data_IF_878000522729
#
_entry.id   IF_878000522729
#
_cell.length_a   1.000
_cell.length_b   1.000
_cell.length_c   1.000
_cell.angle_alpha   90.00
_cell.angle_beta   90.00
_cell.angle_gamma   90.00
#
_symmetry.space_group_name_H-M   'P 1'
#
loop_
_entity.id
_entity.type
_entity.pdbx_description
1 polymer ?
#
# COMPACT_ATOMS: atom_id res chain seq x y z
N UNK A 1 -13.60 -23.20 -6.42
CA UNK A 1 -13.99 -21.54 -5.85
C UNK A 1 -12.84 -21.18 -5.02
N UNK A 2 -11.64 -21.62 -4.18
CA UNK A 2 -9.86 -21.65 -3.59
C UNK A 2 -9.63 -20.78 -5.23
N UNK A 3 -9.38 -22.30 -5.68
CA UNK A 3 -8.69 -21.98 -6.78
C UNK A 3 -8.54 -20.38 -7.75
N UNK A 4 -10.20 -20.84 -8.44
CA UNK A 4 -10.03 -19.23 -9.06
C UNK A 4 -9.59 -17.89 -8.39
N UNK A 5 -9.91 -17.90 -7.47
CA UNK A 5 -9.63 -16.64 -6.08
C UNK A 5 -8.07 -16.92 -6.47
N UNK A 6 -7.62 -18.10 -6.01
CA UNK A 6 -6.14 -17.78 -6.33
C UNK A 6 -5.36 -16.93 -7.55
N UNK A 7 -6.24 -17.89 -8.68
CA UNK A 7 -5.68 -17.35 -9.96
C UNK A 7 -6.02 -15.76 -10.42
N UNK A 8 -7.08 -15.22 -9.93
CA UNK A 8 -7.61 -13.97 -9.97
C UNK A 8 -6.80 -12.85 -9.28
N UNK A 9 -6.57 -13.39 -8.28
CA UNK A 9 -5.52 -12.77 -7.00
C UNK A 9 -3.85 -12.62 -8.09
N UNK A 10 -3.63 -13.86 -8.46
CA UNK A 10 -2.15 -13.56 -8.89
C UNK A 10 -2.10 -12.93 -10.44
N UNK A 11 -3.42 -13.03 -11.41
CA UNK A 11 -3.53 -11.89 -12.52
C UNK A 11 -4.04 -10.69 -12.39
N UNK A 12 -4.15 -10.51 -11.26
CA UNK A 12 -4.34 -8.69 -10.94
C UNK A 12 -3.20 -8.23 -10.60
N UNK A 13 -2.37 -9.01 -9.81
CA UNK A 13 -0.57 -8.87 -9.38
C UNK A 13 0.31 -8.48 -10.46
N UNK A 14 -0.35 -9.70 -11.44
CA UNK A 14 0.73 -9.60 -12.81
C UNK A 14 0.72 -8.20 -13.56
N UNK A 15 -1.34 -8.08 -13.84
CA UNK A 15 -1.29 -6.58 -14.22
C UNK A 15 -0.79 -5.49 -13.80
N UNK A 16 -1.13 -5.33 -12.53
CA UNK A 16 -0.42 -4.17 -11.78
C UNK A 16 1.00 -4.28 -11.98
N UNK A 17 2.06 -5.04 -11.57
CA UNK A 17 3.16 -5.17 -12.32
C UNK A 17 3.36 -4.86 -14.08
N UNK A 18 3.28 -5.95 -14.53
CA UNK A 18 3.25 -5.40 -15.76
C UNK A 18 2.80 -4.31 -16.40
N UNK A 19 2.01 -3.57 -16.13
CA UNK A 19 1.01 -2.73 -16.59
C UNK A 19 1.11 -1.39 -16.07
N UNK A 20 0.89 -1.50 -14.52
CA UNK A 20 1.25 -0.13 -13.83
C UNK A 20 2.09 0.15 -13.56
N UNK A 21 3.17 -0.96 -13.19
CA UNK A 21 4.73 -0.06 -12.63
C UNK A 21 5.56 0.36 -13.75
N UNK A 22 5.27 -0.84 -14.69
CA UNK A 22 6.22 -0.07 -16.01
C UNK A 22 5.60 1.51 -16.67
N UNK A 23 4.85 1.95 -16.85
CA UNK A 23 4.10 2.80 -16.81
C UNK A 23 4.42 3.95 -15.96
N UNK A 24 4.34 4.07 -14.91
CA UNK A 24 5.11 4.60 -13.85
C UNK A 24 6.31 4.91 -14.02
N UNK A 25 7.03 4.09 -14.29
CA UNK A 25 8.62 3.88 -15.21
C UNK A 25 8.94 4.69 -16.05
N UNK A 26 8.15 4.01 -17.16
CA UNK A 26 8.47 4.89 -18.49
C UNK A 26 8.17 6.43 -18.13
N UNK A 27 7.17 6.50 -17.69
CA UNK A 27 7.15 8.20 -16.72
C UNK A 27 8.20 8.83 -16.69
N UNK A 28 8.19 8.34 -15.26
CA UNK A 28 9.66 9.16 -14.88
C UNK A 28 11.09 9.35 -15.72
N UNK A 29 11.01 8.01 -15.94
CA UNK A 29 12.47 8.24 -16.99
C UNK A 29 12.17 8.91 -18.36
N UNK A 30 11.06 8.84 -18.83
CA UNK A 30 10.41 9.13 -19.61
C UNK A 30 11.12 11.52 -19.29
N UNK A 31 10.41 11.83 -18.25
CA UNK A 31 10.34 13.24 -17.84
C UNK A 31 12.02 13.18 -17.65
N UNK A 32 12.75 12.35 -17.44
CA UNK A 32 14.22 12.65 -17.09
C UNK A 32 14.62 13.26 -14.97
N UNK A 33 13.25 12.94 -14.28
CA UNK A 33 12.71 12.58 -13.26
C UNK A 33 14.05 12.02 -11.83
N UNK A 34 14.85 12.92 -11.20
CA UNK A 34 15.79 12.20 -10.39
C UNK A 34 15.12 12.38 -8.76
N UNK A 35 15.16 11.10 -8.94
CA UNK A 35 14.82 10.71 -7.03
C UNK A 35 15.44 10.51 -6.19
N UNK A 36 15.90 11.17 -5.26
CA UNK A 36 17.15 11.15 -4.54
C UNK A 36 16.31 10.82 -3.21
N UNK A 37 15.24 11.52 -2.52
CA UNK A 37 14.76 11.22 -1.62
C UNK A 37 12.88 10.59 -1.73
N UNK A 38 12.59 9.45 -1.37
CA UNK A 38 11.20 8.50 -1.82
C UNK A 38 10.51 8.44 -0.34
N UNK A 39 9.11 9.01 -0.51
CA UNK A 39 8.13 8.92 0.07
C UNK A 39 7.44 8.04 -0.28
N UNK A 40 6.99 6.91 0.82
CA UNK A 40 5.74 5.22 0.69
C UNK A 40 4.66 5.92 1.21
N UNK A 41 3.80 6.44 1.13
CA UNK A 41 2.64 6.53 1.52
C UNK A 41 1.68 5.60 1.81
N UNK A 42 1.47 4.13 2.79
CA UNK A 42 0.77 2.88 2.77
C UNK A 42 1.76 2.17 2.29
N UNK A 43 3.14 2.36 2.70
CA UNK A 43 4.04 1.31 1.89
C UNK A 43 4.04 -0.21 1.55
N UNK A 44 3.05 -0.69 2.48
CA UNK A 44 2.79 -1.97 2.32
C UNK A 44 3.67 -3.22 2.36
N UNK A 45 4.15 -3.99 1.41
CA UNK A 45 5.83 -4.85 1.72
C UNK A 45 6.12 -4.12 0.84
N UNK A 46 6.35 -2.85 0.67
CA UNK A 46 7.29 -2.03 -0.21
C UNK A 46 7.48 -2.71 -1.50
N UNK A 47 6.82 -2.80 -2.35
CA UNK A 47 7.05 -3.15 -3.73
C UNK A 47 7.19 -1.99 -4.74
N UNK A 48 6.54 -1.24 -4.16
CA UNK A 48 7.03 0.67 -5.14
C UNK A 48 8.55 0.69 -4.61
N UNK A 49 8.66 0.75 -3.37
CA UNK A 49 9.82 1.19 -2.73
C UNK A 49 11.03 0.42 -3.66
N UNK A 50 10.45 -0.70 -3.92
CA UNK A 50 11.96 -2.00 -4.18
C UNK A 50 12.25 -1.22 -5.17
N UNK A 51 10.75 -1.04 -6.48
CA UNK A 51 10.63 -0.68 -7.78
C UNK A 51 11.50 0.82 -8.20
N UNK A 52 11.40 1.62 -7.09
CA UNK A 52 12.70 3.16 -7.50
C UNK A 52 13.41 2.74 -7.17
N UNK A 53 13.87 2.27 -6.24
CA UNK A 53 14.71 1.88 -5.62
C UNK A 53 16.28 1.51 -6.53
N UNK A 54 15.33 0.35 -7.25
CA UNK A 54 16.00 -0.41 -8.15
C UNK A 54 16.53 0.49 -9.53
N UNK A 55 15.96 1.45 -9.94
CA UNK A 55 15.33 1.77 -11.07
C UNK A 55 15.99 3.72 -10.95
N UNK A 56 16.07 3.81 -9.99
CA UNK A 56 16.93 5.46 -9.85
C UNK A 56 17.73 5.61 -8.38
N UNK A 57 18.85 6.28 -8.40
CA UNK A 57 19.88 6.52 -7.30
C UNK A 57 19.00 7.05 -5.60
N UNK A 58 17.99 6.45 -5.25
CA UNK A 58 17.44 6.89 -4.11
C UNK A 58 18.44 6.67 -2.54
N UNK A 59 18.46 7.88 -1.92
CA UNK A 59 19.61 8.14 -1.06
C UNK A 59 19.13 7.71 0.27
N UNK A 60 17.38 7.92 0.08
CA UNK A 60 16.71 8.40 1.28
C UNK A 60 15.73 7.95 0.72
N UNK A 61 14.76 6.78 2.05
CA UNK A 61 13.02 5.92 1.56
C UNK A 61 12.26 5.90 2.97
N UNK A 62 11.49 6.75 3.33
CA UNK A 62 10.94 7.33 4.11
C UNK A 62 9.29 6.52 3.58
N UNK A 63 8.73 5.15 5.12
CA UNK A 63 7.91 4.15 4.29
C UNK A 63 7.11 4.05 5.81
N UNK A 64 5.90 4.71 5.39
CA UNK A 64 4.52 4.69 6.11
C UNK A 64 3.64 3.69 6.38
N UNK A 65 3.77 2.79 7.39
CA UNK A 65 2.71 1.77 7.23
C UNK A 65 2.11 1.48 8.14
N UNK A 66 0.50 1.71 8.19
CA UNK A 66 0.03 1.54 10.14
C UNK A 66 -0.38 0.73 10.15
N UNK A 67 -0.88 -0.75 9.18
CA UNK A 67 -0.86 -2.37 9.64
C UNK A 67 0.52 -2.51 10.13
N UNK A 68 -0.16 -2.81 11.42
CA UNK A 68 1.54 -3.69 12.46
C UNK A 68 1.88 -4.71 11.93
N UNK A 69 1.42 -5.94 11.19
CA UNK A 69 2.16 -7.27 10.86
C UNK A 69 2.59 -6.80 9.55
N UNK A 70 1.79 -5.65 8.65
CA UNK A 70 2.66 -5.38 7.54
C UNK A 70 3.62 -4.68 7.53
N UNK A 71 3.88 -3.85 8.85
CA UNK A 71 4.68 -3.15 9.54
C UNK A 71 5.95 -4.17 9.76
N UNK A 72 5.83 -4.97 10.88
CA UNK A 72 6.84 -5.84 11.24
C UNK A 72 7.55 -6.80 9.73
N UNK A 73 6.75 -7.11 8.71
CA UNK A 73 7.52 -7.32 7.51
C UNK A 73 8.51 -6.98 6.99
N UNK A 74 7.72 -5.60 6.46
CA UNK A 74 8.85 -4.63 6.09
C UNK A 74 9.92 -4.35 6.71
N UNK A 75 9.88 -4.59 7.85
CA UNK A 75 10.81 -4.05 9.22
C UNK A 75 12.11 -5.21 9.05
N UNK A 76 11.76 -6.30 8.74
CA UNK A 76 12.55 -7.40 8.95
C UNK A 76 12.85 -7.34 7.26
N UNK A 77 12.39 -7.06 6.18
CA UNK A 77 12.87 -6.78 5.06
C UNK A 77 13.82 -5.80 4.94
N UNK A 78 13.53 -4.63 5.32
CA UNK A 78 14.95 -3.73 5.30
C UNK A 78 15.53 -3.36 6.46
N UNK A 79 16.03 -4.39 7.38
CA UNK A 79 16.52 -4.43 8.34
C UNK A 79 18.21 -4.18 8.19
N UNK A 80 18.49 -4.25 6.88
CA UNK A 80 19.90 -4.13 6.95
C UNK A 80 20.49 -2.81 5.88
N UNK A 81 18.88 -2.56 5.18
CA UNK A 81 18.71 -1.45 4.37
C UNK A 81 19.37 -0.02 5.21
N UNK A 82 20.20 0.59 5.65
CA UNK A 82 20.71 1.93 6.02
C UNK A 82 19.89 3.25 5.18
N UNK A 83 19.38 2.83 4.34
CA UNK A 83 18.63 3.90 3.77
C UNK A 83 17.14 3.86 3.88
N UNK A 84 16.82 2.76 4.36
CA UNK A 84 15.17 2.68 4.58
C UNK A 84 14.45 3.21 5.87
N UNK A 85 14.15 4.69 5.92
CA UNK A 85 13.06 4.64 7.47
C UNK A 85 11.65 4.27 7.42
N UNK A 86 11.54 3.55 8.38
CA UNK A 86 10.07 3.24 8.78
C UNK A 86 9.23 3.57 9.61
N UNK A 87 7.96 3.58 9.52
CA UNK A 87 7.24 4.17 10.52
C UNK A 87 5.92 3.32 10.42
N UNK A 88 5.73 2.76 12.01
CA UNK A 88 4.31 2.59 12.09
C UNK A 88 3.24 3.70 12.10
N UNK A 89 2.93 3.96 11.51
CA UNK A 89 2.31 5.59 10.89
C UNK A 89 1.08 5.41 10.05
N UNK A 90 0.05 6.04 10.31
CA UNK A 90 -0.91 6.71 8.84
C UNK A 90 -0.73 8.32 8.76
N UNK A 91 -0.50 8.36 7.48
CA UNK A 91 -0.26 9.57 6.90
C UNK A 91 -1.67 10.34 6.93
N UNK A 92 -2.15 11.17 7.62
CA UNK A 92 -3.08 12.29 7.58
C UNK A 92 -2.94 13.64 7.70
N UNK A 93 -4.36 14.06 7.35
CA UNK A 93 -4.24 16.00 7.64
C UNK A 93 -3.68 16.07 9.48
N UNK A 94 -3.96 15.64 10.38
CA UNK A 94 -3.25 15.66 11.74
C UNK A 94 -2.59 14.79 12.70
N UNK A 95 -1.60 14.74 13.32
CA UNK A 95 -1.42 14.09 14.65
C UNK A 95 -2.37 13.81 15.70
N UNK A 96 -3.29 12.94 15.07
CA UNK A 96 -4.22 12.05 16.32
C UNK A 96 -4.68 10.82 15.94
N UNK A 97 -4.92 10.05 16.96
CA UNK A 97 -5.44 8.50 16.64
C UNK A 97 -6.38 8.45 15.82
N UNK A 98 -6.23 7.43 15.21
CA UNK A 98 -7.16 7.77 13.85
C UNK A 98 -7.90 5.80 13.69
N UNK A 99 -9.03 5.24 13.25
CA UNK A 99 -9.55 4.18 13.18
C UNK A 99 -9.13 3.85 11.65
N UNK A 100 -8.30 2.70 11.86
CA UNK A 100 -8.00 1.74 10.36
C UNK A 100 -8.78 0.83 10.19
N UNK A 101 -9.33 0.83 9.20
CA UNK A 101 -10.00 -0.42 8.33
C UNK A 101 -9.39 -1.60 7.76
N UNK A 102 -9.33 -2.66 8.23
CA UNK A 102 -8.93 -3.65 7.23
C UNK A 102 -9.62 -4.56 6.80
N UNK A 103 -9.34 -4.32 5.46
CA UNK A 103 -10.14 -5.08 4.40
C UNK A 103 -9.78 -6.56 4.00
N UNK A 104 -10.47 -7.67 3.37
CA UNK A 104 -10.43 -8.85 3.35
C UNK A 104 -9.17 -8.96 2.67
N UNK A 105 -8.84 -8.24 1.72
CA UNK A 105 -7.87 -7.76 0.61
C UNK A 105 -6.84 -6.88 1.58
N UNK A 106 -5.80 -7.32 1.89
CA UNK A 106 -5.01 -5.90 3.41
C UNK A 106 -4.73 -4.97 1.94
N UNK A 107 -4.37 -5.09 0.65
CA UNK A 107 -3.89 -4.02 -0.08
C UNK A 107 -4.94 -2.61 -0.16
N UNK A 108 -6.34 -3.18 0.69
CA UNK A 108 -7.54 -1.72 0.15
C UNK A 108 -7.84 -1.24 1.11
N UNK A 109 -6.88 -1.70 2.77
CA UNK A 109 -7.40 -1.20 4.21
C UNK A 109 -6.77 0.57 4.07
N UNK A 110 -7.46 1.08 4.81
CA UNK A 110 -7.40 2.55 4.36
C UNK A 110 -8.16 3.31 6.00
N UNK A 111 -7.73 4.18 6.29
CA UNK A 111 -8.64 5.08 6.73
C UNK A 111 -10.01 5.63 7.15
N UNK A 112 -10.26 5.80 5.36
CA UNK A 112 -11.33 6.08 5.38
C UNK A 112 -12.08 4.12 5.25
N UNK A 113 -13.96 4.35 5.80
CA UNK A 113 -14.37 3.27 5.79
C UNK A 113 -14.98 3.18 4.24
N UNK A 114 -14.83 1.70 3.71
CA UNK A 114 -15.58 1.26 2.50
C UNK A 114 -17.52 2.03 2.39
N UNK A 115 -16.95 2.41 0.88
CA UNK A 115 -18.50 2.86 0.34
C UNK A 115 -19.38 2.19 0.18
N UNK A 116 -20.14 1.26 0.74
CA UNK A 116 -21.16 0.28 0.54
C UNK A 116 -21.94 0.45 -1.09
N UNK A 117 -22.32 1.77 -1.21
CA UNK A 117 -22.87 2.00 -2.13
C UNK A 117 -22.29 1.96 -3.66
N UNK A 118 -20.77 1.98 -3.56
CA UNK A 118 -19.51 2.06 -4.59
C UNK A 118 -20.14 0.73 -5.76
N UNK A 119 -20.22 0.81 -6.92
CA UNK A 119 -20.52 -0.14 -7.71
C UNK A 119 -19.70 -1.04 -8.39
N UNK A 120 -18.03 -0.54 -8.48
CA UNK A 120 -17.14 -1.09 -8.22
C UNK A 120 -16.93 -2.73 -7.61
N UNK A 121 -16.45 -1.91 -5.96
CA UNK A 121 -16.59 -2.52 -5.01
C UNK A 121 -17.53 -4.03 -5.08
N UNK A 122 -19.05 -3.60 -5.41
CA UNK A 122 -19.79 -4.61 -5.50
C UNK A 122 -19.59 -5.38 -6.22
N UNK A 123 -19.39 -5.66 -7.36
CA UNK A 123 -18.61 -6.17 -8.12
C UNK A 123 -17.53 -6.60 -7.68
N UNK A 124 -16.69 -5.98 -7.44
CA UNK A 124 -15.37 -6.60 -6.87
C UNK A 124 -15.68 -8.04 -5.74
N UNK A 125 -16.36 -7.43 -4.72
CA UNK A 125 -17.13 -8.18 -3.85
C UNK A 125 -17.60 -9.53 -4.38
N UNK A 126 -18.31 -9.43 -5.55
CA UNK A 126 -18.76 -10.58 -6.24
C UNK A 126 -17.81 -11.64 -6.59
N UNK A 127 -16.80 -11.37 -7.60
CA UNK A 127 -15.98 -11.79 -8.24
C UNK A 127 -15.14 -12.47 -6.81
N UNK A 128 -15.03 -11.93 -5.66
CA UNK A 128 -13.85 -12.56 -4.82
C UNK A 128 -15.20 -13.59 -3.61
N UNK A 129 -16.30 -14.08 -4.03
CA UNK A 129 -17.31 -14.76 -3.80
C UNK A 129 -17.51 -14.56 -2.46
N UNK A 130 -17.71 -13.44 -2.07
CA UNK A 130 -18.52 -12.48 -0.50
C UNK A 130 -19.30 -11.43 -1.31
N UNK A 131 -20.00 -10.88 0.09
CA UNK A 131 -20.79 -9.54 0.07
C UNK A 131 -19.53 -8.85 0.20
N UNK A 132 -20.06 -7.43 -0.13
CA UNK A 132 -19.12 -6.10 0.43
C UNK A 132 -19.28 -5.48 1.51
N UNK A 133 -19.91 -6.38 2.85
CA UNK A 133 -20.13 -5.65 3.79
C UNK A 133 -19.17 -7.02 4.68
N UNK A 134 -18.38 -7.97 4.29
CA UNK A 134 -17.94 -8.71 4.57
C UNK A 134 -16.30 -8.68 3.93
N UNK A 135 -16.15 -7.52 3.81
CA UNK A 135 -14.81 -6.96 3.21
C UNK A 135 -14.14 -6.38 4.24
N UNK A 136 -14.58 -5.49 5.57
CA UNK A 136 -13.96 -5.16 6.15
C UNK A 136 -13.57 -6.47 7.26
N UNK A 137 -12.41 -6.74 7.07
CA UNK A 137 -12.34 -7.58 8.44
C UNK A 137 -12.26 -7.65 9.85
N UNK A 138 -11.51 -6.57 10.20
CA UNK A 138 -11.64 -5.69 11.63
C UNK A 138 -11.46 -4.17 11.29
N UNK A 139 -11.49 -3.40 12.72
CA UNK A 139 -11.14 -1.89 12.84
C UNK A 139 -10.17 -1.69 14.24
N UNK A 140 -8.92 -1.23 14.03
CA UNK A 140 -8.14 -0.74 15.56
C UNK A 140 -7.86 0.57 14.93
N UNK A 141 -7.44 1.46 15.89
CA UNK A 141 -7.10 2.48 15.93
C UNK A 141 -5.43 2.53 15.72
N UNK A 142 -4.93 3.49 14.56
CA UNK A 142 -3.46 3.71 14.27
C UNK A 142 -2.77 5.31 14.83
N UNK A 143 -1.71 5.63 15.14
CA UNK A 143 -1.32 6.72 15.12
C UNK A 143 -1.52 7.07 13.66
N UNK A 144 -1.51 8.41 13.91
CA UNK A 144 -1.14 9.32 12.32
C UNK A 144 -0.76 10.72 12.91
N UNK A 145 0.43 10.85 11.48
CA UNK A 145 0.73 12.31 11.80
C UNK A 145 0.46 13.20 10.02
N UNK A 146 1.08 14.14 10.23
CA UNK A 146 0.73 14.73 8.74
C UNK A 146 2.24 15.01 8.32
N UNK A 147 2.66 15.01 6.85
CA UNK A 147 3.30 15.37 5.97
C UNK A 147 4.12 16.59 6.77
N UNK A 148 2.80 17.38 7.07
CA UNK A 148 3.96 18.56 6.77
C UNK A 148 4.19 19.12 8.65
N UNK A 149 4.43 17.48 9.46
CA UNK A 149 4.60 17.62 10.57
C UNK A 149 6.25 16.88 10.67
N UNK A 150 6.56 15.75 9.58
CA UNK A 150 7.17 14.78 9.18
C UNK A 150 8.66 15.93 9.13
#
# INVERSE_FOLDING_TARGET
>A
MIIIKSIAIIFFNLIDKLIHQKKILYFLKKEKISIHTWIDVGSHRGLYTDLIKKNFGVKKAYLFEPQKNIFKFIKNKYKNDKSVFLYNLAISNSKIKKIFYINKHDLTSSLTKINKKNFYLRIKAKIFGGKIEDMVTTEYVVNSISLSNF
#
